data_IF_339920059945
#
_entry.id   IF_339920059945
#
_cell.length_a   1.000
_cell.length_b   1.000
_cell.length_c   1.000
_cell.angle_alpha   90.00
_cell.angle_beta   90.00
_cell.angle_gamma   90.00
#
_symmetry.space_group_name_H-M   'P 1'
#
loop_
_entity.id
_entity.type
_entity.pdbx_description
1 polymer ?
#
# COMPACT_ATOMS: atom_id res chain seq x y z
N UNK A 1 9.17 -26.20 73.57
CA UNK A 1 8.44 -26.09 72.15
C UNK A 1 8.59 -24.39 71.75
N UNK A 2 9.19 -24.18 70.17
CA UNK A 2 9.24 -22.98 70.00
C UNK A 2 7.92 -21.84 70.19
N UNK A 3 7.98 -20.71 70.51
CA UNK A 3 6.95 -20.17 70.25
C UNK A 3 6.04 -19.69 68.93
N UNK A 4 4.45 -19.30 68.90
CA UNK A 4 4.40 -19.38 67.47
C UNK A 4 5.09 -18.27 66.50
N UNK A 5 5.13 -17.16 67.48
CA UNK A 5 5.94 -15.27 66.99
C UNK A 5 7.12 -16.19 66.06
N UNK A 6 8.19 -16.68 67.03
CA UNK A 6 9.00 -17.00 66.85
C UNK A 6 9.28 -17.51 65.34
N UNK A 7 8.67 -19.22 64.99
CA UNK A 7 8.12 -19.85 63.97
C UNK A 7 7.90 -19.05 62.83
N UNK A 8 6.84 -17.62 62.77
CA UNK A 8 5.93 -17.48 61.95
C UNK A 8 7.47 -16.72 61.41
N UNK A 9 7.93 -15.69 62.45
CA UNK A 9 9.22 -15.17 61.83
C UNK A 9 10.57 -15.68 61.10
N UNK A 10 10.38 -17.06 61.60
CA UNK A 10 11.50 -18.23 60.75
C UNK A 10 10.92 -18.34 59.59
N UNK A 11 9.73 -18.74 59.17
CA UNK A 11 9.10 -18.71 58.23
C UNK A 11 9.21 -17.73 57.46
N UNK A 12 9.16 -16.74 57.96
CA UNK A 12 8.51 -15.12 56.94
C UNK A 12 10.05 -15.15 56.25
N UNK A 13 10.88 -15.36 57.07
CA UNK A 13 12.40 -15.32 56.63
C UNK A 13 13.04 -16.15 55.61
N UNK A 14 12.68 -17.38 55.84
CA UNK A 14 12.54 -18.65 54.62
C UNK A 14 11.89 -17.99 53.45
N UNK A 15 10.89 -17.56 53.61
CA UNK A 15 9.85 -17.56 52.40
C UNK A 15 10.47 -16.03 50.94
N UNK A 16 11.25 -14.99 52.38
CA UNK A 16 12.20 -14.05 51.82
C UNK A 16 13.12 -14.60 50.93
N UNK A 17 13.78 -15.53 51.73
CA UNK A 17 14.97 -16.27 51.47
C UNK A 17 14.94 -16.91 49.69
N UNK A 18 13.88 -17.71 49.68
CA UNK A 18 13.58 -18.58 48.32
C UNK A 18 13.00 -17.47 47.78
N UNK A 19 12.64 -16.55 48.18
CA UNK A 19 11.81 -15.17 47.02
C UNK A 19 13.00 -14.52 46.06
N UNK A 20 13.67 -13.95 47.56
CA UNK A 20 15.00 -13.22 46.56
C UNK A 20 15.85 -14.56 45.64
N UNK A 21 15.53 -15.51 45.99
CA UNK A 21 16.52 -16.49 45.29
C UNK A 21 15.70 -16.50 44.29
N UNK A 22 14.59 -16.73 44.01
CA UNK A 22 14.14 -17.18 42.30
C UNK A 22 13.97 -15.83 42.09
N UNK A 23 13.56 -14.71 42.86
CA UNK A 23 14.27 -13.07 41.66
C UNK A 23 15.58 -13.35 41.11
N UNK A 24 16.44 -13.93 41.65
CA UNK A 24 17.81 -13.71 41.41
C UNK A 24 18.06 -14.30 39.97
N UNK A 25 17.52 -15.64 39.98
CA UNK A 25 17.45 -16.96 39.08
C UNK A 25 16.68 -15.77 37.79
N UNK A 26 15.63 -15.51 37.75
CA UNK A 26 14.64 -14.88 36.60
C UNK A 26 15.36 -13.58 36.40
N UNK A 27 15.74 -12.42 37.13
CA UNK A 27 16.67 -11.77 36.90
C UNK A 27 17.75 -11.64 35.73
N UNK A 28 19.02 -13.14 36.75
CA UNK A 28 19.97 -13.48 35.53
C UNK A 28 19.80 -14.54 34.37
N UNK A 29 18.82 -14.86 34.29
CA UNK A 29 18.32 -15.16 32.85
C UNK A 29 17.94 -14.30 31.97
N UNK A 30 17.02 -13.35 32.38
CA UNK A 30 16.49 -12.22 31.60
C UNK A 30 18.15 -11.38 30.74
N UNK A 31 18.87 -11.16 31.93
CA UNK A 31 20.40 -10.75 31.89
C UNK A 31 20.99 -11.03 30.69
N UNK A 32 21.52 -12.73 30.83
CA UNK A 32 21.74 -13.36 30.02
C UNK A 32 20.91 -13.39 28.45
N UNK A 33 20.10 -13.39 28.22
CA UNK A 33 18.57 -13.08 27.43
C UNK A 33 19.26 -12.14 26.46
N UNK A 34 19.05 -10.93 27.08
CA UNK A 34 19.30 -9.73 26.15
C UNK A 34 20.61 -9.62 26.37
N UNK A 35 21.91 -10.48 26.70
CA UNK A 35 23.04 -10.33 25.91
C UNK A 35 23.21 -11.09 24.89
N UNK A 36 22.13 -11.99 24.39
CA UNK A 36 22.63 -13.18 24.07
C UNK A 36 21.79 -12.02 22.41
N UNK A 37 20.75 -11.80 22.72
CA UNK A 37 20.18 -10.85 21.69
C UNK A 37 20.43 -10.08 20.86
N UNK A 38 21.55 -9.30 21.91
CA UNK A 38 22.15 -8.15 21.63
C UNK A 38 23.62 -8.84 20.81
N UNK A 39 24.36 -9.66 21.12
CA UNK A 39 25.42 -10.87 20.22
C UNK A 39 24.64 -10.70 19.18
N UNK A 40 23.55 -11.61 18.65
CA UNK A 40 23.18 -12.02 17.68
C UNK A 40 23.05 -10.45 16.83
N UNK A 41 21.92 -9.57 17.33
CA UNK A 41 22.04 -8.27 16.33
C UNK A 41 23.21 -8.10 16.12
N UNK A 42 24.47 -8.03 16.78
CA UNK A 42 26.08 -7.33 16.87
C UNK A 42 26.64 -8.09 15.24
N UNK A 43 26.55 -9.50 15.46
CA UNK A 43 26.91 -10.38 13.90
C UNK A 43 26.16 -9.89 12.87
N UNK A 44 24.68 -10.40 13.12
CA UNK A 44 23.89 -9.81 11.88
C UNK A 44 24.53 -7.99 11.03
N UNK A 45 24.58 -7.27 12.40
CA UNK A 45 25.04 -6.43 11.57
C UNK A 45 26.64 -6.26 10.97
N UNK A 46 27.50 -7.12 11.46
CA UNK A 46 28.85 -7.26 10.72
C UNK A 46 28.55 -8.06 9.59
N UNK A 47 28.06 -9.45 9.56
CA UNK A 47 27.48 -9.63 8.59
C UNK A 47 27.13 -9.22 7.30
N UNK A 48 25.98 -8.14 7.87
CA UNK A 48 25.36 -7.45 6.68
C UNK A 48 26.98 -6.43 5.98
N UNK A 49 27.31 -6.16 7.04
CA UNK A 49 28.48 -4.79 6.62
C UNK A 49 29.65 -6.05 5.85
N UNK A 50 29.51 -7.40 6.23
CA UNK A 50 30.75 -7.95 5.40
C UNK A 50 30.01 -7.89 3.93
N UNK A 51 29.01 -8.61 3.79
CA UNK A 51 28.12 -9.04 2.51
C UNK A 51 28.28 -7.50 1.41
N UNK A 52 28.02 -6.67 2.67
CA UNK A 52 28.13 -4.81 1.30
C UNK A 52 29.34 -4.50 1.45
N UNK A 53 30.79 -5.19 2.19
CA UNK A 53 32.07 -5.07 1.68
C UNK A 53 32.67 -5.63 0.60
N UNK A 54 32.20 -7.09 0.88
CA UNK A 54 31.92 -8.16 -0.54
C UNK A 54 31.79 -7.54 -1.70
N UNK A 55 30.23 -7.48 -1.63
CA UNK A 55 29.66 -6.81 -3.02
C UNK A 55 30.74 -5.24 -3.78
N UNK A 56 30.99 -4.54 -2.70
CA UNK A 56 32.05 -3.04 -3.34
C UNK A 56 33.03 -3.40 -3.72
N UNK A 57 34.19 -4.21 -3.21
CA UNK A 57 35.16 -4.78 -3.82
C UNK A 57 35.08 -5.77 -4.85
N UNK A 58 33.83 -6.23 -5.29
CA UNK A 58 33.78 -7.10 -6.65
C UNK A 58 32.32 -6.06 -7.53
N UNK A 59 32.44 -4.92 -7.46
CA UNK A 59 31.26 -3.84 -8.28
C UNK A 59 31.55 -4.06 -9.90
N UNK A 60 32.48 -4.09 -10.03
CA UNK A 60 33.21 -4.30 -12.01
C UNK A 60 32.21 -5.36 -12.04
N UNK A 61 33.10 -6.47 -11.68
CA UNK A 61 32.89 -7.85 -11.80
C UNK A 61 31.04 -8.11 -12.23
N UNK A 62 30.09 -7.66 -11.25
CA UNK A 62 29.04 -7.36 -10.69
C UNK A 62 28.14 -6.38 -12.05
N UNK A 63 28.95 -4.88 -12.34
CA UNK A 63 28.64 -4.41 -13.31
C UNK A 63 28.74 -5.06 -15.10
N UNK A 64 29.87 -5.17 -15.11
CA UNK A 64 30.63 -6.51 -16.59
C UNK A 64 29.79 -7.63 -16.77
N UNK A 65 28.61 -8.31 -15.47
CA UNK A 65 27.61 -9.09 -15.87
C UNK A 65 26.56 -8.58 -16.30
N UNK A 66 26.25 -7.54 -15.48
CA UNK A 66 24.60 -6.68 -15.90
C UNK A 66 25.18 -6.29 -17.15
N UNK A 67 26.29 -5.69 -18.01
CA UNK A 67 26.08 -5.69 -19.37
C UNK A 67 26.63 -6.46 -20.50
N UNK A 68 26.98 -7.84 -20.06
CA UNK A 68 26.40 -9.48 -20.84
C UNK A 68 25.43 -9.51 -20.87
N UNK A 69 24.32 -9.49 -19.49
CA UNK A 69 22.68 -9.81 -19.66
C UNK A 69 21.95 -8.83 -20.49
N UNK A 70 22.20 -7.50 -20.31
CA UNK A 70 21.95 -6.14 -21.40
C UNK A 70 22.00 -6.55 -22.20
N UNK A 71 23.78 -6.90 -22.80
CA UNK A 71 23.40 -6.83 -24.66
C UNK A 71 22.68 -8.17 -25.30
N UNK A 72 22.86 -9.09 -24.01
CA UNK A 72 22.08 -10.59 -24.64
C UNK A 72 20.09 -10.14 -24.34
N UNK A 73 19.96 -9.09 -24.04
CA UNK A 73 18.74 -8.45 -23.65
C UNK A 73 17.68 -9.56 -22.90
N UNK A 74 18.48 -10.24 -21.86
CA UNK A 74 18.00 -10.37 -20.83
C UNK A 74 17.89 -9.89 -19.51
N UNK A 75 16.71 -8.79 -20.11
CA UNK A 75 16.39 -7.91 -18.23
C UNK A 75 15.92 -8.20 -17.26
N UNK A 76 15.07 -9.50 -17.41
CA UNK A 76 14.81 -10.05 -16.33
C UNK A 76 15.98 -10.35 -15.12
N UNK A 77 17.04 -10.94 -15.63
CA UNK A 77 18.01 -11.01 -14.98
C UNK A 77 18.96 -9.75 -14.76
N UNK A 78 18.79 -8.55 -15.61
CA UNK A 78 19.47 -7.61 -14.95
C UNK A 78 19.11 -6.74 -14.43
N UNK A 79 17.46 -6.93 -14.03
CA UNK A 79 16.74 -6.10 -13.10
C UNK A 79 17.04 -6.24 -11.67
N UNK A 80 17.74 -7.92 -11.59
CA UNK A 80 17.80 -8.40 -10.48
C UNK A 80 19.14 -8.23 -9.98
N UNK A 81 20.51 -7.76 -11.17
CA UNK A 81 21.42 -7.11 -10.49
C UNK A 81 21.23 -6.03 -9.88
N UNK A 82 20.48 -5.29 -10.80
CA UNK A 82 20.06 -3.99 -10.62
C UNK A 82 19.72 -3.39 -9.19
N UNK A 83 18.51 -4.44 -8.73
CA UNK A 83 18.11 -3.98 -7.34
C UNK A 83 19.32 -4.84 -6.30
N UNK A 84 19.86 -5.64 -6.49
CA UNK A 84 21.59 -5.56 -5.86
C UNK A 84 21.87 -4.23 -5.58
N UNK A 85 22.53 -3.56 -6.73
CA UNK A 85 23.18 -2.16 -6.79
C UNK A 85 22.66 -1.21 -5.81
N UNK A 86 21.45 -1.37 -6.33
CA UNK A 86 20.41 -0.32 -5.39
C UNK A 86 20.59 -0.57 -3.87
N UNK A 87 20.51 -1.55 -3.77
CA UNK A 87 20.12 -2.15 -2.02
C UNK A 87 21.64 -1.59 -1.09
N UNK A 88 22.55 -1.73 -1.83
CA UNK A 88 24.07 -1.17 -1.63
C UNK A 88 24.20 0.40 -2.20
N UNK A 89 23.38 1.08 -2.12
CA UNK A 89 23.67 2.47 -2.29
C UNK A 89 24.45 3.28 -3.73
N UNK A 90 24.35 2.00 -4.59
CA UNK A 90 24.96 2.14 -6.20
C UNK A 90 24.32 2.27 -7.43
N UNK A 91 23.23 3.25 -7.10
CA UNK A 91 21.99 3.31 -8.00
C UNK A 91 22.26 4.10 -9.37
N UNK A 92 23.30 5.04 -8.89
CA UNK A 92 23.70 5.33 -9.93
C UNK A 92 25.19 5.38 -10.95
N UNK A 93 25.38 3.70 -10.15
CA UNK A 93 26.78 3.43 -10.51
C UNK A 93 26.88 3.40 -12.11
N UNK A 94 28.10 4.40 -12.40
CA UNK A 94 28.25 4.48 -14.20
C UNK A 94 26.67 4.64 -15.41
N UNK A 95 26.55 3.69 -16.23
CA UNK A 95 25.74 3.93 -16.73
C UNK A 95 24.55 2.78 -16.80
N UNK A 96 24.00 3.11 -15.13
CA UNK A 96 22.89 2.21 -14.65
C UNK A 96 21.65 3.06 -14.88
N UNK A 97 21.55 4.27 -14.70
CA UNK A 97 20.60 5.26 -14.66
C UNK A 97 19.94 4.83 -16.09
N UNK A 98 21.11 5.10 -17.11
CA UNK A 98 20.57 4.62 -18.55
C UNK A 98 20.09 3.70 -19.00
N UNK A 99 20.67 2.60 -18.58
CA UNK A 99 20.37 1.01 -18.73
C UNK A 99 18.43 1.36 -18.15
N UNK A 100 18.44 1.34 -16.80
CA UNK A 100 17.37 1.28 -16.25
C UNK A 100 15.99 2.26 -16.89
N UNK A 101 16.60 3.27 -17.77
CA UNK A 101 15.56 3.53 -18.49
C UNK A 101 15.34 3.01 -19.83
N UNK A 102 16.27 2.31 -20.18
CA UNK A 102 16.27 1.86 -21.75
C UNK A 102 15.44 0.38 -21.78
N UNK A 103 15.58 -0.43 -20.49
CA UNK A 103 14.48 -1.27 -19.91
C UNK A 103 13.17 -1.07 -20.04
N UNK A 104 12.98 -0.21 -18.82
CA UNK A 104 11.51 0.56 -18.43
C UNK A 104 11.00 1.19 -19.80
N UNK A 105 11.46 1.57 -20.93
CA UNK A 105 11.41 2.06 -22.29
C UNK A 105 10.98 0.50 -22.95
N UNK A 106 11.43 -0.36 -23.14
CA UNK A 106 11.35 -1.70 -23.88
C UNK A 106 10.09 -2.46 -23.33
N UNK A 107 9.70 -2.58 -22.13
CA UNK A 107 9.16 -3.21 -21.86
C UNK A 107 7.29 -2.09 -21.93
N UNK A 108 7.44 -0.96 -21.69
CA UNK A 108 6.34 0.15 -22.18
C UNK A 108 5.98 -0.28 -23.64
N UNK A 109 7.07 -0.30 -24.40
CA UNK A 109 6.92 -0.55 -26.22
C UNK A 109 6.21 -1.64 -26.01
N UNK A 110 7.03 -2.72 -25.41
CA UNK A 110 6.01 -4.39 -25.53
C UNK A 110 4.54 -4.45 -25.18
N UNK A 111 4.29 -3.28 -24.00
CA UNK A 111 3.18 -2.94 -23.59
C UNK A 111 2.22 -2.70 -24.43
N UNK A 112 2.85 -1.47 -25.05
CA UNK A 112 2.06 -0.46 -26.37
C UNK A 112 2.30 -1.10 -28.14
N UNK A 113 3.13 -2.36 -28.33
CA UNK A 113 2.87 -3.02 -29.40
C UNK A 113 1.43 -3.81 -29.58
N UNK A 114 0.40 -3.64 -28.39
CA UNK A 114 -0.71 -3.94 -28.72
C UNK A 114 -1.39 -2.69 -29.54
N UNK A 115 -1.25 -1.13 -29.67
CA UNK A 115 -1.83 -0.24 -30.27
C UNK A 115 -1.08 -0.50 -31.59
N UNK A 116 -2.22 -0.56 -32.76
CA UNK A 116 -1.90 -0.65 -33.90
C UNK A 116 -1.12 0.47 -34.45
N UNK A 117 0.13 0.55 -35.10
CA UNK A 117 1.07 1.90 -35.38
C UNK A 117 0.52 2.96 -36.51
N UNK A 118 -0.14 3.89 -35.83
CA UNK A 118 -0.81 5.21 -37.09
C UNK A 118 0.24 5.54 -37.95
N UNK A 119 0.66 5.81 -38.67
CA UNK A 119 1.29 6.53 -39.74
C UNK A 119 0.83 8.06 -39.35
N UNK A 120 2.36 8.48 -38.53
CA UNK A 120 1.99 10.13 -37.93
C UNK A 120 1.84 11.06 -39.41
N UNK A 121 1.98 11.08 -40.43
CA UNK A 121 1.96 11.75 -41.57
C UNK A 121 0.50 11.74 -42.07
N UNK A 122 -0.27 10.58 -42.13
CA UNK A 122 -1.73 9.93 -42.60
C UNK A 122 -2.23 10.71 -41.69
N UNK A 123 -2.23 10.64 -40.08
CA UNK A 123 -2.82 10.99 -39.19
C UNK A 123 -2.94 12.86 -38.90
N UNK A 124 -1.61 13.35 -39.45
CA UNK A 124 -1.48 14.62 -39.84
C UNK A 124 -2.49 15.65 -40.82
N UNK A 125 -2.53 14.69 -41.63
CA UNK A 125 -3.52 15.08 -42.91
C UNK A 125 -5.03 14.80 -42.42
N UNK A 126 -5.73 13.49 -41.75
CA UNK A 126 -6.58 13.60 -41.49
C UNK A 126 -7.21 14.87 -40.39
N UNK A 127 -6.40 14.90 -39.28
CA UNK A 127 -6.76 16.36 -38.64
C UNK A 127 -6.87 17.28 -38.82
N UNK A 128 -5.95 17.65 -39.97
CA UNK A 128 -6.27 19.34 -40.76
C UNK A 128 -7.95 18.86 -41.33
N UNK A 129 -8.34 17.77 -42.13
CA UNK A 129 -9.65 17.67 -42.23
C UNK A 129 -10.73 17.58 -41.30
N UNK A 130 -10.88 16.87 -40.57
CA UNK A 130 -11.31 16.61 -39.13
C UNK A 130 -11.03 18.10 -38.39
N UNK A 131 -12.41 19.01 -38.19
CA UNK A 131 -12.29 19.88 -37.05
C UNK A 131 -12.64 19.03 -36.17
N UNK A 132 -11.79 18.65 -35.44
CA UNK A 132 -11.38 18.16 -33.72
C UNK A 132 -11.95 18.90 -32.83
N UNK A 133 -13.09 18.69 -32.50
CA UNK A 133 -13.68 19.21 -31.67
C UNK A 133 -12.79 19.13 -30.70
N UNK A 134 -12.43 20.12 -29.42
CA UNK A 134 -12.00 20.13 -28.46
C UNK A 134 -13.23 18.41 -27.50
N UNK A 135 -12.24 17.79 -27.05
CA UNK A 135 -13.24 16.48 -26.22
C UNK A 135 -13.24 17.31 -24.61
N UNK A 136 -14.87 17.77 -24.62
CA UNK A 136 -15.25 18.24 -23.32
C UNK A 136 -16.02 17.54 -22.99
N UNK A 137 -15.00 16.20 -22.96
CA UNK A 137 -16.14 15.06 -21.66
C UNK A 137 -15.65 15.03 -20.48
N UNK A 138 -17.14 14.85 -19.32
CA UNK A 138 -16.88 14.96 -18.03
C UNK A 138 -16.03 13.56 -17.63
N UNK A 139 -15.54 13.48 -16.85
CA UNK A 139 -14.59 12.40 -16.48
C UNK A 139 -15.22 12.14 -14.78
N UNK A 140 -15.42 11.09 -14.91
CA UNK A 140 -15.91 11.17 -12.90
C UNK A 140 -15.37 9.49 -12.70
N UNK A 141 -14.69 9.65 -11.62
CA UNK A 141 -14.04 8.82 -10.95
C UNK A 141 -14.65 8.86 -9.29
N UNK A 142 -15.15 7.89 -8.69
CA UNK A 142 -15.23 7.42 -7.33
C UNK A 142 -13.51 6.64 -6.78
N UNK A 143 -13.40 7.83 -5.81
CA UNK A 143 -12.24 7.24 -5.15
C UNK A 143 -12.32 6.46 -3.79
N UNK A 144 -13.66 6.85 -3.26
CA UNK A 144 -14.20 6.01 -1.70
C UNK A 144 -15.74 6.09 -2.30
N UNK A 145 -16.11 4.48 -2.06
CA UNK A 145 -15.62 3.49 -1.30
C UNK A 145 -14.64 2.65 -2.70
N UNK A 146 -14.24 1.87 -2.43
CA UNK A 146 -13.33 0.93 -3.36
C UNK A 146 -14.42 -0.43 -3.66
N UNK A 147 -14.69 -0.98 -5.00
CA UNK A 147 -15.53 -1.80 -4.98
C UNK A 147 -14.90 -2.69 -4.55
N UNK A 148 -16.64 -3.42 -4.17
CA UNK A 148 -16.44 -4.81 -3.42
C UNK A 148 -16.07 -4.63 -1.72
N UNK A 149 -15.95 -3.45 -1.43
CA UNK A 149 -15.88 -2.91 0.04
C UNK A 149 -17.05 -3.74 0.35
N UNK A 150 -16.77 -3.99 2.03
CA UNK A 150 -18.05 -4.30 2.77
C UNK A 150 -18.12 -3.43 4.08
N UNK A 151 -19.28 -3.25 4.49
CA UNK A 151 -19.37 -2.50 5.88
C UNK A 151 -20.10 -2.88 6.88
N UNK A 152 -20.39 -2.91 8.39
CA UNK A 152 -21.54 -3.04 8.50
C UNK A 152 -22.47 -2.02 9.22
N UNK A 153 -23.36 -1.79 10.05
CA UNK A 153 -23.82 -1.06 10.52
C UNK A 153 -23.52 0.19 11.19
N UNK A 154 -22.25 -0.40 12.10
CA UNK A 154 -21.19 0.63 13.07
C UNK A 154 -20.50 1.16 12.06
N UNK A 155 -20.53 0.93 11.12
CA UNK A 155 -19.69 2.21 10.44
C UNK A 155 -19.78 3.18 9.73
N UNK A 156 -20.81 3.28 10.22
CA UNK A 156 -21.70 4.50 9.81
C UNK A 156 -21.17 5.94 10.71
N UNK A 157 -21.37 6.79 9.92
CA UNK A 157 -21.77 6.98 8.28
C UNK A 157 -20.69 6.81 7.18
N UNK A 158 -21.12 6.44 6.43
CA UNK A 158 -20.16 5.80 5.44
C UNK A 158 -19.52 7.17 4.38
N UNK A 159 -18.47 7.46 3.83
CA UNK A 159 -17.71 8.85 3.42
C UNK A 159 -17.89 8.35 2.06
N UNK A 160 -18.40 9.09 0.98
CA UNK A 160 -17.94 8.56 -0.59
C UNK A 160 -17.48 9.92 -0.39
N UNK A 161 -16.59 9.73 -2.09
CA UNK A 161 -15.58 10.51 -2.72
C UNK A 161 -15.29 10.22 -3.93
N UNK A 162 -15.86 11.38 -4.82
CA UNK A 162 -15.84 10.77 -6.09
C UNK A 162 -14.72 12.79 -6.86
N UNK A 163 -14.77 12.91 -7.98
CA UNK A 163 -14.01 13.68 -8.69
C UNK A 163 -14.64 13.77 -9.92
N UNK A 164 -14.75 14.83 -10.84
CA UNK A 164 -15.40 15.37 -12.03
C UNK A 164 -14.50 16.28 -12.96
N UNK A 165 -13.46 16.12 -13.55
CA UNK A 165 -13.12 17.08 -14.26
C UNK A 165 -13.16 16.78 -15.89
N UNK A 166 -13.41 17.61 -16.52
CA UNK A 166 -12.99 17.92 -17.70
C UNK A 166 -11.43 19.05 -18.41
N UNK A 167 -11.77 19.58 -19.53
CA UNK A 167 -10.80 20.50 -19.89
C UNK A 167 -11.06 21.97 -19.64
N UNK A 168 -12.60 21.87 -19.33
CA UNK A 168 -13.29 23.31 -18.59
C UNK A 168 -13.04 23.49 -16.92
N UNK A 169 -12.70 22.62 -16.34
CA UNK A 169 -12.36 22.41 -14.97
C UNK A 169 -12.59 21.88 -14.20
N UNK A 170 -12.56 21.91 -12.89
CA UNK A 170 -12.98 20.74 -11.99
C UNK A 170 -14.71 20.84 -11.70
N UNK A 171 -15.67 19.90 -11.47
CA UNK A 171 -17.15 20.22 -11.23
C UNK A 171 -17.16 18.99 -10.09
N UNK A 172 -16.08 19.00 -9.11
CA UNK A 172 -16.24 17.08 -8.24
C UNK A 172 -17.66 18.04 -7.07
N UNK A 173 -18.15 19.25 -7.12
CA UNK A 173 -18.87 19.67 -5.90
C UNK A 173 -20.09 19.65 -6.66
N UNK A 174 -20.25 19.38 -7.73
CA UNK A 174 -21.67 19.48 -8.71
C UNK A 174 -22.05 17.95 -8.77
N UNK A 175 -20.96 16.80 -8.10
CA UNK A 175 -21.02 15.31 -8.02
C UNK A 175 -22.69 15.19 -7.30
N UNK A 176 -23.56 14.33 -8.47
CA UNK A 176 -24.85 13.82 -7.63
C UNK A 176 -24.59 12.14 -7.60
N UNK A 177 -24.74 11.52 -6.12
CA UNK A 177 -24.84 10.43 -5.69
C UNK A 177 -26.09 9.49 -5.63
N UNK A 178 -25.92 8.80 -6.11
CA UNK A 178 -27.27 7.81 -5.82
C UNK A 178 -27.32 6.16 -5.85
N UNK A 179 -28.16 5.52 -5.00
CA UNK A 179 -27.93 4.14 -4.66
C UNK A 179 -29.06 3.48 -5.50
N UNK A 180 -28.67 2.52 -5.98
CA UNK A 180 -30.15 1.35 -6.34
C UNK A 180 -31.12 0.92 -5.52
N UNK A 181 -30.91 0.91 -4.19
CA UNK A 181 -31.53 0.52 -3.06
C UNK A 181 -32.73 1.72 -2.34
N UNK A 182 -31.27 3.00 -2.23
CA UNK A 182 -31.42 4.11 -1.89
C UNK A 182 -32.16 5.45 -2.23
N UNK A 183 -32.26 5.17 -4.03
CA UNK A 183 -32.57 6.26 -4.50
C UNK A 183 -31.00 7.42 -4.29
N UNK A 184 -31.55 8.34 -4.55
CA UNK A 184 -30.70 10.11 -4.53
C UNK A 184 -30.11 10.31 -3.61
N UNK A 185 -28.94 10.30 -2.98
CA UNK A 185 -27.89 10.38 -1.45
C UNK A 185 -27.86 11.68 -1.43
N UNK A 186 -27.28 12.69 -2.51
CA UNK A 186 -27.18 14.09 -2.02
C UNK A 186 -26.46 13.98 -2.83
N UNK A 187 -25.28 15.78 -3.26
CA UNK A 187 -24.74 15.85 -3.75
C UNK A 187 -22.98 16.26 -3.16
N UNK A 188 -22.20 16.57 -4.08
CA UNK A 188 -20.67 17.15 -3.14
C UNK A 188 -20.15 16.21 -3.95
N UNK A 189 -18.58 16.86 -3.41
CA UNK A 189 -17.39 15.85 -3.97
C UNK A 189 -17.29 14.70 -2.81
N UNK A 190 -17.74 15.46 -1.39
CA UNK A 190 -17.56 14.34 -0.60
C UNK A 190 -19.11 14.28 0.15
N UNK A 191 -19.54 13.23 0.43
CA UNK A 191 -20.68 12.70 1.25
C UNK A 191 -20.80 11.91 2.35
N UNK A 192 -21.55 12.30 3.64
CA UNK A 192 -21.15 11.09 4.54
C UNK A 192 -22.82 10.54 4.45
N UNK A 193 -23.64 9.24 4.52
CA UNK A 193 -24.65 8.79 4.22
C UNK A 193 -24.65 7.67 5.22
N UNK A 194 -25.63 7.47 5.27
CA UNK A 194 -26.42 5.68 5.81
C UNK A 194 -27.28 5.28 5.17
N UNK A 195 -27.20 3.78 4.42
CA UNK A 195 -27.37 3.02 3.40
C UNK A 195 -28.28 2.10 4.07
N UNK A 196 -28.96 1.55 3.43
CA UNK A 196 -30.37 0.25 4.08
C UNK A 196 -29.19 -1.00 3.58
N UNK A 197 -29.28 -1.18 4.27
CA UNK A 197 -28.96 -3.33 4.54
C UNK A 197 -28.95 -3.75 3.24
N UNK A 198 -27.53 -4.21 2.61
CA UNK A 198 -28.22 -5.12 1.14
C UNK A 198 -26.81 -4.78 0.11
N UNK A 199 -26.57 -4.91 -0.44
CA UNK A 199 -26.17 -4.73 -1.99
C UNK A 199 -26.49 -3.80 -2.27
N UNK A 200 -25.66 -2.39 -2.58
CA UNK A 200 -25.23 -1.29 -3.38
C UNK A 200 -24.54 -1.05 -4.44
N UNK A 201 -24.90 -1.18 -5.41
CA UNK A 201 -24.35 0.16 -6.98
C UNK A 201 -24.88 1.67 -6.30
N UNK A 202 -23.60 1.95 -6.26
CA UNK A 202 -23.26 3.58 -5.39
C UNK A 202 -22.95 4.26 -7.05
N UNK A 203 -23.96 5.01 -7.46
CA UNK A 203 -23.60 5.49 -8.78
C UNK A 203 -22.76 7.41 -8.75
N UNK A 204 -22.11 7.75 -8.82
CA UNK A 204 -21.34 9.09 -9.00
C UNK A 204 -21.89 9.61 -10.36
N UNK A 205 -22.42 11.07 -10.16
CA UNK A 205 -22.81 11.25 -12.13
C UNK A 205 -22.22 12.93 -11.89
N UNK A 206 -21.90 13.28 -12.63
CA UNK A 206 -20.88 14.40 -13.03
C UNK A 206 -20.94 15.48 -14.14
N UNK A 207 -21.53 16.96 -14.15
CA UNK A 207 -21.65 17.52 -15.55
C UNK A 207 -20.73 18.82 -15.77
N UNK A 208 -20.39 19.27 -16.06
CA UNK A 208 -19.84 20.60 -17.10
C UNK A 208 -20.48 21.63 -17.53
N UNK A 209 -22.37 21.12 -17.78
CA UNK A 209 -23.34 21.79 -18.11
C UNK A 209 -23.39 21.29 -19.68
N UNK A 210 -22.47 20.80 -20.23
CA UNK A 210 -22.62 20.54 -21.98
C UNK A 210 -22.55 18.84 -21.66
N UNK A 211 -21.48 18.23 -20.99
CA UNK A 211 -21.56 16.54 -21.22
C UNK A 211 -22.11 16.21 -19.66
N UNK A 212 -22.24 15.10 -19.30
CA UNK A 212 -22.28 14.19 -18.34
C UNK A 212 -21.49 12.76 -18.26
N UNK A 213 -20.60 12.77 -17.04
CA UNK A 213 -20.02 11.74 -16.91
C UNK A 213 -20.67 10.93 -15.51
N UNK A 214 -20.36 9.51 -15.86
CA UNK A 214 -20.95 8.95 -14.49
C UNK A 214 -20.16 7.35 -13.91
N UNK A 215 -19.56 7.18 -13.13
CA UNK A 215 -19.11 6.10 -12.54
C UNK A 215 -19.71 5.39 -11.31
N UNK A 216 -19.71 4.02 -11.55
CA UNK A 216 -20.08 3.11 -10.45
C UNK A 216 -18.98 2.25 -9.73
N UNK A 217 -19.52 2.19 -8.60
CA UNK A 217 -19.09 1.09 -7.48
C UNK A 217 -20.26 0.21 -6.80
N UNK A 218 -19.32 -1.10 -6.59
CA UNK A 218 -20.09 -1.67 -5.71
C UNK A 218 -19.71 -2.24 -4.55
N UNK A 219 -20.75 -2.08 -3.36
CA UNK A 219 -20.11 -2.29 -1.80
C UNK A 219 -21.72 -2.91 -1.18
N UNK A 220 -21.08 -3.36 -0.22
CA UNK A 220 -22.23 -4.49 0.50
C UNK A 220 -22.15 -3.89 2.29
N UNK A 221 -23.46 -3.87 2.38
CA UNK A 221 -24.09 -3.26 3.84
C UNK A 221 -24.63 -4.19 4.69
N UNK A 222 -24.19 -4.74 6.14
CA UNK A 222 -24.39 -5.69 6.64
C UNK A 222 -24.91 -5.37 7.60
N UNK A 223 -25.77 -5.86 8.65
CA UNK A 223 -26.22 -6.09 10.12
C UNK A 223 -24.90 -6.11 10.96
N UNK A 224 -24.37 -5.60 12.00
CA UNK A 224 -23.06 -5.97 12.71
C UNK A 224 -23.73 -7.32 13.40
N UNK A 225 -22.75 -8.66 13.68
CA UNK A 225 -22.92 -9.62 13.61
C UNK A 225 -23.57 -9.70 15.75
N UNK A 226 -24.08 -10.56 15.68
CA UNK A 226 -24.57 -10.59 17.09
C UNK A 226 -23.67 -10.80 18.31
N UNK A 227 -22.54 -11.06 18.11
CA UNK A 227 -21.62 -12.00 18.95
C UNK A 227 -21.16 -9.86 19.20
N UNK A 228 -20.95 -8.98 18.32
CA UNK A 228 -20.43 -7.55 19.37
C UNK A 228 -21.48 -7.00 20.00
N UNK A 229 -22.48 -7.53 20.10
CA UNK A 229 -23.73 -6.67 21.29
C UNK A 229 -23.19 -7.31 22.73
N UNK A 230 -22.84 -8.71 22.43
CA UNK A 230 -22.35 -8.91 24.01
C UNK A 230 -20.91 -8.58 24.82
N UNK A 231 -20.63 -7.74 24.11
CA UNK A 231 -19.30 -6.30 24.91
C UNK A 231 -19.69 -5.23 25.73
N UNK A 232 -21.14 -4.99 25.17
CA UNK A 232 -21.60 -3.13 25.34
C UNK A 232 -22.55 -3.54 26.41
N UNK A 233 -22.72 -4.74 27.13
CA UNK A 233 -23.52 -4.83 28.32
C UNK A 233 -22.96 -4.80 29.84
N UNK A 234 -21.88 -4.74 30.05
CA UNK A 234 -21.26 -4.76 31.54
C UNK A 234 -20.08 -3.50 31.64
#
# INVERSE_FOLDING_TARGET
>A
MLSNKVKYSIQVALMLVVFSFVLFTLVFQLIEEMRSESIKKKEEQIEKQRIKTEFISNIEDHYIQLQKLYQAKEYDKVIEIIKVFNQYGKSDYKDLTKIKKDIRLFYLKKNLDFIPKIDLNEYIQLSKEIKIEEDNSTQVFIRIPRYGQYFYTSDFPILLEGVALSILGDFSDGIVWSSNIDGILGKGKQLSVRLSIGEHKITATGTNGMTTGTMETRIYIEKDPDFLKKHLKN
#
